data_IF_374281637073
#
_entry.id   IF_374281637073
#
_cell.length_a   1.000
_cell.length_b   1.000
_cell.length_c   1.000
_cell.angle_alpha   90.00
_cell.angle_beta   90.00
_cell.angle_gamma   90.00
#
_symmetry.space_group_name_H-M   'P 1'
#
loop_
_entity.id
_entity.type
_entity.pdbx_description
1 polymer ?
#
# COMPACT_ATOMS: atom_id res chain seq x y z
N UNK A 1 1.26 8.60 0.66
CA UNK A 1 1.93 7.29 0.75
C UNK A 1 3.26 7.87 0.82
N UNK A 2 3.95 7.25 1.69
CA UNK A 2 5.58 7.43 1.57
C UNK A 2 6.27 6.55 2.41
N UNK A 3 7.51 6.07 3.23
CA UNK A 3 8.45 6.08 1.73
C UNK A 3 8.03 5.47 0.55
N UNK A 4 8.71 5.43 -0.67
CA UNK A 4 9.02 4.86 -1.64
C UNK A 4 9.46 3.55 -0.89
N UNK A 5 9.42 1.93 -0.82
CA UNK A 5 10.00 0.88 0.16
C UNK A 5 11.28 0.55 -1.05
N UNK A 6 11.78 0.04 -0.48
CA UNK A 6 12.64 -0.98 -1.08
C UNK A 6 11.99 -2.35 -1.10
N UNK A 7 12.57 -3.49 -1.75
CA UNK A 7 12.02 -5.00 -1.75
C UNK A 7 11.81 -5.41 -0.07
N UNK A 8 10.73 -5.86 0.14
CA UNK A 8 10.53 -6.55 1.96
C UNK A 8 10.79 -5.22 2.71
N UNK A 9 10.34 -3.79 1.90
CA UNK A 9 10.59 -2.67 3.10
C UNK A 9 8.74 -2.45 3.49
N UNK A 10 8.76 -1.30 3.96
CA UNK A 10 7.22 -0.54 4.50
C UNK A 10 7.08 0.96 4.16
N UNK A 11 5.86 1.02 3.56
CA UNK A 11 5.46 2.17 3.27
C UNK A 11 4.09 2.44 4.51
N UNK A 12 4.13 4.09 4.28
CA UNK A 12 2.94 4.26 4.94
C UNK A 12 1.79 5.09 4.54
N UNK A 13 0.57 4.72 4.52
CA UNK A 13 -0.54 5.10 3.57
C UNK A 13 -1.26 6.13 4.95
N UNK A 14 -1.32 7.26 4.46
CA UNK A 14 -2.06 8.64 5.56
C UNK A 14 -3.08 9.23 4.65
N UNK A 15 -3.91 10.12 5.37
CA UNK A 15 -4.87 10.96 5.02
C UNK A 15 -6.04 9.92 4.35
N UNK A 16 -6.86 8.55 4.21
CA UNK A 16 -7.56 8.10 4.24
C UNK A 16 -8.47 8.23 5.51
N UNK A 17 -9.93 8.08 5.37
CA UNK A 17 -10.70 7.41 6.37
C UNK A 17 -10.32 6.49 7.47
N UNK A 18 -10.64 6.30 8.41
CA UNK A 18 -10.26 5.53 9.80
C UNK A 18 -11.24 4.21 9.04
N UNK A 19 -10.87 2.92 9.70
CA UNK A 19 -11.19 1.78 9.43
C UNK A 19 -11.51 1.33 7.59
N UNK A 20 -11.60 1.97 6.81
CA UNK A 20 -11.13 1.94 5.52
C UNK A 20 -10.12 0.51 4.89
N UNK A 21 -10.44 -0.02 4.29
CA UNK A 21 -9.44 -1.36 3.82
C UNK A 21 -8.80 -0.31 2.83
N UNK A 22 -7.29 -0.86 2.92
CA UNK A 22 -6.18 -0.56 2.05
C UNK A 22 -5.83 -1.61 1.18
N UNK A 23 -5.59 -1.25 -0.34
CA UNK A 23 -5.21 -2.96 -0.85
C UNK A 23 -3.96 -2.64 -1.78
N UNK A 24 -2.42 -3.29 -1.94
CA UNK A 24 -1.89 -2.87 -2.32
C UNK A 24 -1.59 -3.88 -3.50
N UNK A 25 -2.00 -3.60 -4.47
CA UNK A 25 -1.99 -4.37 -6.09
C UNK A 25 -0.92 -4.72 -7.30
N UNK A 26 -0.85 -5.51 -7.45
CA UNK A 26 -0.11 -5.63 -8.79
C UNK A 26 -0.49 -4.92 -9.89
N UNK A 27 0.54 -4.90 -11.17
CA UNK A 27 0.20 -4.38 -12.17
C UNK A 27 -1.16 -5.17 -13.43
N UNK A 28 -1.53 -6.14 -12.85
CA UNK A 28 -2.31 -7.12 -13.26
C UNK A 28 -3.53 -6.87 -12.23
N UNK A 29 -3.67 -5.85 -10.93
CA UNK A 29 -5.07 -5.80 -10.26
C UNK A 29 -5.31 -7.12 -9.11
N UNK A 30 -4.06 -7.71 -9.08
CA UNK A 30 -4.30 -8.70 -7.86
C UNK A 30 -3.45 -8.16 -6.51
N UNK A 31 -4.43 -8.28 -5.56
CA UNK A 31 -4.01 -8.01 -4.42
C UNK A 31 -3.00 -8.61 -3.53
N UNK A 32 -1.31 -8.07 -3.76
CA UNK A 32 -0.43 -8.88 -2.48
C UNK A 32 -0.13 -8.09 -1.32
N UNK A 33 -1.33 -7.04 -0.96
CA UNK A 33 -0.92 -6.87 0.45
C UNK A 33 -2.44 -6.38 1.00
N UNK A 34 -2.78 -6.63 2.07
CA UNK A 34 -4.41 -6.10 2.29
C UNK A 34 -3.87 -5.37 3.67
N UNK A 35 -4.08 -3.90 4.20
CA UNK A 35 -4.49 -3.92 5.63
C UNK A 35 -5.79 -2.88 5.96
N UNK A 36 -5.74 -2.59 7.14
CA UNK A 36 -7.20 -1.31 7.27
C UNK A 36 -6.92 -0.23 7.96
N UNK A 37 -6.82 0.88 7.42
CA UNK A 37 -6.42 2.06 8.36
C UNK A 37 -7.29 2.17 9.92
N UNK A 38 -6.06 3.17 10.49
CA UNK A 38 -6.49 3.06 12.22
C UNK A 38 -7.32 4.06 12.43
N UNK A 39 -7.59 4.61 13.67
CA UNK A 39 -8.36 5.99 14.30
C UNK A 39 -7.78 6.95 13.75
N UNK A 40 -6.61 7.48 13.60
CA UNK A 40 -5.92 8.27 12.37
C UNK A 40 -5.80 8.06 10.87
N UNK A 41 -6.49 7.63 10.61
CA UNK A 41 -6.66 7.44 8.81
C UNK A 41 -5.45 7.22 8.14
N UNK A 42 -4.43 6.30 9.03
CA UNK A 42 -2.86 5.69 8.59
C UNK A 42 -3.03 4.42 8.51
N UNK A 43 -2.46 4.01 7.49
CA UNK A 43 -1.96 2.17 7.73
C UNK A 43 -0.97 1.87 7.08
N UNK A 44 0.15 1.44 8.25
CA UNK A 44 1.49 0.46 7.73
C UNK A 44 1.32 -0.09 6.71
N UNK A 45 2.16 -0.59 5.72
CA UNK A 45 2.04 -1.36 4.46
C UNK A 45 3.39 -2.14 4.43
N UNK A 46 3.53 -3.28 5.32
CA UNK A 46 4.98 -3.87 5.66
C UNK A 46 4.99 -4.67 3.83
N UNK A 47 5.44 -4.61 3.04
CA UNK A 47 5.34 -5.29 1.71
C UNK A 47 6.27 -6.93 1.84
N UNK A 48 5.59 -7.31 1.20
CA UNK A 48 6.37 -9.25 1.32
C UNK A 48 8.32 -9.20 0.70
N UNK A 49 8.78 -9.81 1.35
CA UNK A 49 10.06 -9.65 0.61
C UNK A 49 10.68 -10.05 -0.02
N UNK A 50 9.30 -11.19 -1.03
CA UNK A 50 9.69 -11.78 -2.15
C UNK A 50 8.76 -10.63 -3.13
N UNK A 51 8.49 -9.89 -3.19
CA UNK A 51 7.88 -8.96 -4.08
C UNK A 51 9.08 -8.32 -5.02
N UNK A 52 8.58 -8.48 -6.31
CA UNK A 52 9.51 -7.92 -7.10
C UNK A 52 9.47 -6.54 -7.31
N UNK A 53 10.97 -5.67 -7.55
CA UNK A 53 10.58 -4.73 -7.11
C UNK A 53 9.93 -3.58 -8.50
N UNK A 54 9.48 -2.71 -8.98
CA UNK A 54 8.45 -2.18 -9.58
C UNK A 54 7.48 -1.29 -9.22
N UNK A 55 6.56 -1.10 -10.08
CA UNK A 55 5.29 -0.18 -9.79
C UNK A 55 4.17 -0.98 -9.15
N UNK A 56 3.39 -0.74 -8.35
CA UNK A 56 1.86 -1.60 -7.56
C UNK A 56 1.24 -0.12 -7.80
N UNK A 57 0.12 -0.56 -7.19
CA UNK A 57 -1.45 0.75 -7.06
C UNK A 57 -1.92 0.24 -5.36
N UNK A 58 -1.79 1.52 -4.78
CA UNK A 58 -2.15 1.07 -3.09
C UNK A 58 -3.93 1.68 -3.75
N UNK A 59 -4.82 0.94 -3.28
CA UNK A 59 -6.29 1.16 -3.29
C UNK A 59 -6.84 1.39 -1.63
N UNK A 60 -7.57 2.16 -1.42
CA UNK A 60 -8.30 2.74 -0.89
C UNK A 60 -9.86 3.41 -0.99
N UNK A 61 -10.52 2.68 -0.33
CA UNK A 61 -12.22 2.97 -0.97
C UNK A 61 -12.07 3.41 -3.12
N UNK A 62 -12.32 4.52 -3.62
CA UNK A 62 -12.18 4.74 -4.28
C UNK A 62 -10.97 5.42 -5.19
N UNK A 63 -9.93 5.88 -4.06
CA UNK A 63 -8.73 6.32 -4.12
C UNK A 63 -7.44 5.33 -4.38
N UNK A 64 -6.60 6.03 -5.55
CA UNK A 64 -5.72 5.28 -6.01
C UNK A 64 -4.46 5.68 -6.16
N UNK A 65 -3.55 5.12 -5.29
CA UNK A 65 -2.18 5.91 -5.53
C UNK A 65 -1.10 4.96 -6.10
N UNK A 66 -0.25 5.41 -6.74
CA UNK A 66 1.13 4.76 -7.07
C UNK A 66 2.38 4.52 -5.72
N UNK A 67 2.81 3.15 -6.12
CA UNK A 67 3.74 3.01 -4.76
C UNK A 67 4.48 2.59 -6.17
N UNK A 68 5.84 3.39 -5.64
CA UNK A 68 7.41 2.51 -6.40
C UNK A 68 8.24 1.85 -5.39
N UNK A 69 8.40 0.45 -5.71
CA UNK A 69 9.05 -0.26 -4.90
C UNK A 69 10.92 -0.93 -5.83
N UNK A 70 11.23 -0.27 -5.24
CA UNK A 70 13.14 -0.17 -5.27
C UNK A 70 13.94 -1.45 -4.97
#
# INVERSE_FOLDING_TARGET
LYPNPTRGGTATLSGAAPGQAVQVLDALGRPVLTATTDAGGTAGLALPAALPGGVYVVRVGQQALRLRVE
#
